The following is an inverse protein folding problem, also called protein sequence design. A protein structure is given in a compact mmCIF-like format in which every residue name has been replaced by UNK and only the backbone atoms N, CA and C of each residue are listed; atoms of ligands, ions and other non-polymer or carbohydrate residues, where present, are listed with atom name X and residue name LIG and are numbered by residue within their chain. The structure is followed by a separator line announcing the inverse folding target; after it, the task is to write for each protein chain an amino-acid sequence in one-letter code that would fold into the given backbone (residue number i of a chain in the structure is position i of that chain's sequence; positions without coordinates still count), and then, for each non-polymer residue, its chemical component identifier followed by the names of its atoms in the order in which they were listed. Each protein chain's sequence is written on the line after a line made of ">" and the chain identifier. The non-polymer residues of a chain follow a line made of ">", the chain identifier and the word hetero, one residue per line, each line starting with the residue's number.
data_IF_831507777547
#
_entry.id   IF_831507777547
#
_cell.length_a   1.000
_cell.length_b   1.000
_cell.length_c   1.000
_cell.angle_alpha   90.00
_cell.angle_beta   90.00
_cell.angle_gamma   90.00
#
_symmetry.space_group_name_H-M   'P 1'
#
loop_
_entity.id
_entity.type
_entity.pdbx_description
1 polymer ?
#
# COMPACT_ATOMS: atom_id res chain seq x y z
N UNK A 1 22.44 -7.63 14.47
CA UNK A 1 21.52 -7.51 13.18
C UNK A 1 20.76 -6.19 12.81
N UNK A 2 20.48 -5.92 11.36
CA UNK A 2 20.08 -4.99 11.06
C UNK A 2 18.72 -4.40 11.34
N UNK A 3 18.70 -3.04 11.72
CA UNK A 3 17.51 -2.12 11.94
C UNK A 3 16.09 -2.55 11.51
N UNK A 4 16.38 -2.77 10.12
CA UNK A 4 15.60 -2.78 9.00
C UNK A 4 15.74 -3.57 8.06
N UNK A 5 14.65 -4.28 7.11
CA UNK A 5 15.25 -4.69 5.80
C UNK A 5 14.24 -4.50 4.56
N UNK A 6 14.97 -3.74 3.52
CA UNK A 6 14.36 -3.23 2.71
C UNK A 6 14.28 -4.28 1.57
N UNK A 7 12.70 -3.99 1.30
CA UNK A 7 12.18 -5.47 -0.04
C UNK A 7 11.93 -4.44 -0.77
N UNK A 8 12.61 -4.77 -2.11
CA UNK A 8 12.38 -3.80 -2.92
C UNK A 8 11.73 -4.94 -4.47
N UNK A 9 10.39 -5.02 -4.91
CA UNK A 9 9.29 -5.70 -6.08
C UNK A 9 10.24 -5.19 -7.14
N UNK A 10 10.48 -5.65 -8.09
CA UNK A 10 11.22 -5.59 -9.58
C UNK A 10 10.60 -6.59 -10.67
N UNK A 11 9.47 -5.99 -11.81
CA UNK A 11 9.15 -6.47 -12.88
C UNK A 11 9.57 -5.76 -13.80
N UNK A 12 10.45 -5.60 -15.24
CA UNK A 12 10.90 -5.15 -15.88
C UNK A 12 11.04 -3.69 -16.02
N UNK A 13 11.53 -3.30 -14.56
CA UNK A 13 11.56 -2.13 -13.83
C UNK A 13 13.55 -1.40 -14.31
N UNK A 14 14.02 -2.63 -15.42
CA UNK A 14 15.70 -1.81 -15.20
C UNK A 14 15.82 -0.23 -15.91
N UNK A 15 14.91 0.80 -16.15
CA UNK A 15 15.69 1.72 -16.67
C UNK A 15 15.28 2.43 -15.08
N UNK A 16 14.50 1.98 -13.82
CA UNK A 16 14.79 2.71 -12.84
C UNK A 16 15.58 2.03 -11.68
N UNK A 17 15.85 0.65 -11.64
CA UNK A 17 16.82 0.01 -10.63
C UNK A 17 18.19 0.93 -10.39
N UNK A 18 18.71 1.50 -11.25
CA UNK A 18 19.76 2.39 -11.06
C UNK A 18 19.55 3.45 -9.77
N UNK A 19 18.36 4.73 -10.13
CA UNK A 19 18.79 5.60 -9.16
C UNK A 19 18.05 4.56 -8.25
N UNK A 20 16.85 4.04 -7.79
CA UNK A 20 16.33 3.55 -6.92
C UNK A 20 17.48 2.84 -5.96
N UNK A 21 18.07 2.04 -6.63
CA UNK A 21 19.42 1.30 -5.79
C UNK A 21 20.42 2.06 -5.03
N UNK A 22 21.10 3.13 -6.48
CA UNK A 22 21.86 4.07 -5.61
C UNK A 22 21.49 4.59 -4.53
N UNK A 23 20.27 5.47 -4.26
CA UNK A 23 19.65 6.21 -3.27
C UNK A 23 19.34 5.41 -2.05
N UNK A 24 18.86 3.86 -2.37
CA UNK A 24 18.70 2.78 -1.01
C UNK A 24 20.15 2.55 -0.45
N UNK A 25 21.41 2.80 -1.16
CA UNK A 25 22.75 2.14 -0.43
C UNK A 25 23.43 3.59 -0.08
N UNK A 26 22.64 4.62 -0.61
CA UNK A 26 23.21 5.80 -0.04
C UNK A 26 22.33 6.27 1.47
N UNK A 27 21.78 5.30 1.92
CA UNK A 27 21.45 5.74 3.25
C UNK A 27 21.98 6.00 4.59
N UNK A 28 21.62 6.68 5.59
CA UNK A 28 22.56 7.12 6.34
C UNK A 28 21.32 6.83 7.63
N UNK A 29 22.44 6.76 9.06
CA UNK A 29 21.77 6.76 10.54
C UNK A 29 20.84 5.51 10.68
N UNK A 30 20.90 4.23 9.77
CA UNK A 30 20.31 3.01 10.23
C UNK A 30 20.89 1.94 9.43
N UNK A 31 21.24 0.67 10.37
CA UNK A 31 21.64 -0.26 9.83
C UNK A 31 20.64 -1.19 8.65
N UNK A 32 20.75 -1.45 7.88
CA UNK A 32 19.78 -2.06 6.85
C UNK A 32 20.53 -3.10 6.05
N UNK A 33 19.82 -4.08 5.75
CA UNK A 33 19.68 -5.47 4.87
C UNK A 33 18.51 -4.41 3.26
N UNK A 34 19.00 -5.29 2.28
CA UNK A 34 18.01 -4.74 0.95
C UNK A 34 18.41 -6.44 0.26
N UNK A 35 16.80 -6.69 0.31
CA UNK A 35 16.10 -8.14 -0.86
C UNK A 35 15.76 -7.05 -1.87
N UNK A 36 15.85 -7.55 -2.72
CA UNK A 36 15.22 -7.06 -4.41
C UNK A 36 14.59 -8.47 -4.67
N UNK A 37 13.41 -8.69 -5.19
CA UNK A 37 12.17 -9.38 -5.79
C UNK A 37 12.11 -9.30 -6.87
N UNK A 38 12.86 -9.75 -7.94
CA UNK A 38 12.60 -9.84 -9.64
C UNK A 38 11.38 -10.79 -9.42
N UNK A 39 10.74 -10.64 -9.90
CA UNK A 39 8.93 -11.27 -9.92
C UNK A 39 8.91 -11.76 -11.62
N UNK A 40 9.85 -12.39 -12.23
CA UNK A 40 10.05 -12.93 -13.80
C UNK A 40 10.56 -11.56 -14.67
N UNK A 41 11.38 -11.21 -14.11
CA UNK A 41 12.07 -9.63 -15.12
C UNK A 41 12.12 -10.58 -16.66
N UNK A 42 12.14 -9.95 -17.90
CA UNK A 42 12.29 -10.40 -18.99
C UNK A 42 13.86 -9.15 -20.01
N UNK A 43 13.67 -7.74 -18.95
CA UNK A 43 14.71 -7.04 -19.62
C UNK A 43 15.79 -7.02 -19.24
N UNK A 44 16.17 -7.35 -18.46
CA UNK A 44 18.02 -7.83 -18.18
C UNK A 44 17.91 -7.06 -16.76
N UNK A 45 16.87 -7.30 -16.09
CA UNK A 45 17.04 -6.47 -15.01
C UNK A 45 18.01 -7.54 -13.77
N UNK A 46 17.64 -8.53 -13.85
CA UNK A 46 18.25 -9.70 -13.06
C UNK A 46 19.92 -9.53 -12.93
N UNK A 47 20.36 -9.55 -14.54
CA UNK A 47 21.60 -9.86 -14.61
C UNK A 47 21.97 -8.03 -14.14
N UNK A 48 21.77 -7.02 -14.70
CA UNK A 48 21.56 -5.61 -13.90
C UNK A 48 22.26 -5.67 -12.31
N UNK A 49 21.48 -6.21 -12.03
CA UNK A 49 21.27 -6.13 -10.50
C UNK A 49 22.75 -7.20 -10.01
N UNK A 50 22.62 -7.90 -10.21
CA UNK A 50 24.16 -9.31 -9.96
C UNK A 50 24.96 -8.96 -9.90
N UNK A 51 25.21 -8.11 -11.56
CA UNK A 51 26.28 -7.34 -11.67
C UNK A 51 27.26 -5.56 -10.94
N UNK A 52 26.01 -5.57 -10.37
CA UNK A 52 26.45 -3.91 -9.81
C UNK A 52 26.06 -3.76 -8.71
N UNK A 53 25.33 -4.66 -7.62
CA UNK A 53 24.63 -4.59 -6.55
C UNK A 53 24.87 -6.11 -5.97
N UNK A 54 26.08 -6.73 -5.88
CA UNK A 54 26.24 -8.11 -5.24
C UNK A 54 26.32 -7.89 -3.57
N UNK A 55 26.02 -6.57 -3.65
CA UNK A 55 25.46 -6.64 -1.87
C UNK A 55 24.12 -6.62 -1.50
N UNK A 56 23.09 -6.50 -2.17
CA UNK A 56 21.86 -6.65 -1.93
C UNK A 56 21.69 -8.64 -2.36
N UNK A 57 20.89 -8.89 -1.47
CA UNK A 57 19.76 -10.27 -1.46
C UNK A 57 18.80 -10.56 -3.22
N UNK A 58 19.52 -10.63 -4.10
CA UNK A 58 19.12 -11.33 -5.45
C UNK A 58 18.03 -12.24 -5.20
N UNK A 59 16.78 -12.09 -4.88
CA UNK A 59 15.81 -13.60 -5.38
C UNK A 59 14.66 -13.22 -6.59
N UNK A 60 15.18 -14.27 -7.62
CA UNK A 60 14.56 -14.07 -8.78
C UNK A 60 13.40 -15.22 -8.83
N UNK A 61 11.85 -14.93 -9.49
CA UNK A 61 10.96 -15.73 -9.33
C UNK A 61 10.59 -16.15 -10.94
N UNK A 62 10.67 -17.11 -11.16
CA UNK A 62 10.70 -17.80 -12.43
C UNK A 62 9.12 -17.21 -13.38
N UNK A 63 8.05 -16.12 -13.01
CA UNK A 63 7.34 -15.64 -13.62
C UNK A 63 6.45 -14.37 -12.43
N UNK A 64 5.96 -13.68 -13.33
CA UNK A 64 5.28 -12.39 -12.65
C UNK A 64 4.06 -13.22 -11.50
N UNK A 65 4.16 -13.46 -10.18
CA UNK A 65 3.10 -13.47 -9.66
C UNK A 65 2.33 -12.41 -8.59
N UNK A 66 2.61 -11.13 -9.47
CA UNK A 66 2.25 -10.19 -8.79
C UNK A 66 2.46 -9.26 -7.75
N UNK A 67 2.41 -8.60 -7.07
CA UNK A 67 3.62 -7.61 -5.98
C UNK A 67 2.81 -8.18 -5.11
N UNK A 68 1.62 -8.88 -4.47
CA UNK A 68 1.64 -9.04 -3.07
C UNK A 68 2.71 -10.31 -3.08
N UNK A 69 2.59 -11.05 -3.75
CA UNK A 69 3.53 -12.68 -4.15
C UNK A 69 5.42 -12.37 -3.40
N UNK A 70 5.53 -11.36 -4.59
CA UNK A 70 6.93 -10.53 -4.68
C UNK A 70 7.29 -9.73 -3.09
N UNK A 71 6.05 -9.07 -2.53
CA UNK A 71 6.85 -8.10 -1.22
C UNK A 71 6.46 -9.34 0.29
N UNK A 72 5.96 -10.58 -0.43
CA UNK A 72 5.32 -12.00 0.69
C UNK A 72 6.98 -12.51 0.88
N UNK A 73 7.47 -12.65 0.04
CA UNK A 73 8.76 -13.57 -0.37
C UNK A 73 9.95 -12.83 0.28
N UNK A 74 9.79 -11.12 0.03
CA UNK A 74 11.04 -10.41 0.88
C UNK A 74 10.82 -10.24 2.47
N UNK A 75 9.39 -10.73 2.58
CA UNK A 75 8.95 -9.96 4.06
C UNK A 75 8.91 -11.53 4.90
N UNK A 76 9.47 -12.67 4.20
CA UNK A 76 9.66 -13.89 4.71
C UNK A 76 10.99 -13.95 4.80
N UNK A 77 11.85 -13.56 3.69
CA UNK A 77 13.44 -13.57 4.33
C UNK A 77 13.83 -12.54 5.48
N UNK A 78 13.48 -11.81 5.31
CA UNK A 78 13.53 -10.68 6.34
C UNK A 78 14.12 -10.72 7.78
N UNK A 79 15.14 -10.70 8.15
CA UNK A 79 15.50 -10.91 9.67
C UNK A 79 15.45 -9.68 10.88
N UNK A 80 15.28 -8.61 10.18
CA UNK A 80 15.12 -7.81 11.15
C UNK A 80 13.52 -6.89 11.43
N UNK A 81 13.76 -6.31 12.80
CA UNK A 81 12.74 -6.29 13.41
C UNK A 81 11.12 -5.53 12.67
N UNK A 82 11.82 -4.62 11.61
CA UNK A 82 10.75 -3.65 10.10
C UNK A 82 11.48 -4.21 9.42
N UNK A 83 10.29 -4.09 8.40
CA UNK A 83 10.40 -4.46 7.06
C UNK A 83 9.78 -2.73 6.53
N UNK A 84 10.94 -2.68 5.12
CA UNK A 84 10.29 -1.52 4.02
C UNK A 84 10.28 -2.11 2.89
N UNK A 85 8.88 -1.65 2.60
CA UNK A 85 8.41 -1.87 0.76
C UNK A 85 8.87 -0.75 0.31
N UNK A 86 9.29 -1.08 -0.60
CA UNK A 86 9.98 0.12 -1.54
C UNK A 86 9.76 -0.19 -3.23
N UNK A 87 9.09 0.45 -3.60
CA UNK A 87 8.82 0.26 -5.02
C UNK A 87 9.83 0.78 -5.89
N UNK A 88 10.66 -0.07 -7.16
CA UNK A 88 11.45 0.09 -8.01
C UNK A 88 11.91 1.23 -8.65
N UNK A 89 10.76 1.93 -8.77
CA UNK A 89 10.53 3.25 -9.38
C UNK A 89 10.48 4.64 -8.89
N UNK A 90 11.49 4.70 -7.24
CA UNK A 90 11.39 5.73 -6.50
C UNK A 90 13.22 6.10 -6.34
N UNK A 91 13.23 7.83 -5.71
CA UNK A 91 14.31 8.11 -5.37
C UNK A 91 14.69 8.44 -3.79
N UNK A 92 14.77 7.73 -2.80
CA UNK A 92 14.46 8.07 -1.44
C UNK A 92 16.03 9.16 -1.33
N UNK A 93 15.67 9.85 -0.12
CA UNK A 93 16.38 10.90 0.74
C UNK A 93 17.06 10.28 1.79
N UNK A 94 18.09 10.87 1.94
CA UNK A 94 19.38 9.91 2.95
C UNK A 94 18.85 9.66 4.57
N UNK A 95 18.11 10.47 4.83
CA UNK A 95 17.40 9.95 6.12
C UNK A 95 15.92 8.97 6.51
N UNK A 96 15.60 8.81 4.91
CA UNK A 96 13.94 7.99 4.67
C UNK A 96 14.04 6.69 5.55
N UNK A 97 15.16 5.78 5.64
CA UNK A 97 14.56 4.57 6.48
C UNK A 97 15.17 5.17 8.01
N UNK A 98 15.91 5.92 8.28
CA UNK A 98 15.79 6.39 9.75
C UNK A 98 15.26 7.01 10.10
N UNK A 99 14.31 7.65 9.65
CA UNK A 99 12.99 8.34 9.86
C UNK A 99 11.83 7.45 10.01
N UNK A 100 11.30 6.71 9.16
CA UNK A 100 10.58 5.69 9.32
C UNK A 100 10.88 4.87 10.46
N UNK A 101 12.05 4.51 10.97
CA UNK A 101 12.37 3.53 11.96
C UNK A 101 12.22 4.07 13.46
N UNK A 102 12.93 5.50 13.56
CA UNK A 102 12.75 6.37 14.89
C UNK A 102 11.27 6.34 14.82
N UNK A 103 10.61 6.83 13.91
CA UNK A 103 8.45 7.12 14.26
C UNK A 103 8.13 5.57 14.82
N UNK A 104 8.84 4.10 14.09
CA UNK A 104 8.07 3.43 14.67
C UNK A 104 8.54 2.76 16.06
N UNK A 105 9.51 3.56 16.40
CA UNK A 105 9.93 2.98 17.63
C UNK A 105 9.19 4.08 19.06
N UNK A 106 8.41 5.28 18.33
CA UNK A 106 7.93 5.75 19.47
C UNK A 106 6.51 5.00 20.09
N UNK A 107 6.02 4.56 18.94
CA UNK A 107 4.98 4.08 19.68
C UNK A 107 4.95 2.56 19.24
N UNK A 108 4.55 1.48 20.72
CA UNK A 108 4.63 -0.21 19.95
C UNK A 108 3.11 -0.52 19.08
N UNK A 109 2.04 0.15 19.36
CA UNK A 109 1.18 -0.23 18.79
C UNK A 109 1.53 0.31 17.26
N UNK A 110 2.11 1.33 16.31
CA UNK A 110 2.36 1.48 15.03
C UNK A 110 2.52 0.16 14.41
N UNK A 111 1.48 -0.24 13.81
CA UNK A 111 1.81 -1.32 12.78
C UNK A 111 2.71 -1.04 11.34
N UNK A 112 2.08 0.03 10.66
CA UNK A 112 2.99 0.62 9.73
C UNK A 112 3.06 1.98 9.66
N UNK A 113 4.15 2.72 8.92
CA UNK A 113 4.46 4.16 8.59
C UNK A 113 4.28 4.16 7.22
N UNK A 114 3.83 5.44 6.65
CA UNK A 114 3.64 5.79 5.46
C UNK A 114 4.90 6.71 4.95
N UNK A 115 5.90 6.79 4.19
CA UNK A 115 6.65 8.03 3.69
C UNK A 115 6.18 9.32 3.32
N UNK A 116 6.85 9.98 3.01
CA UNK A 116 5.99 11.18 2.22
C UNK A 116 6.48 11.12 1.18
N UNK A 117 5.61 10.64 0.65
CA UNK A 117 5.49 10.42 -1.29
C UNK A 117 5.70 11.76 -1.69
N UNK A 118 6.52 12.47 -3.02
CA UNK A 118 6.72 13.34 -3.79
C UNK A 118 6.74 12.75 -5.07
N UNK A 119 5.71 13.62 -5.93
CA UNK A 119 5.81 13.09 -7.46
C UNK A 119 7.19 13.39 -8.00
N UNK A 120 7.86 12.62 -8.73
CA UNK A 120 9.40 12.36 -9.09
C UNK A 120 9.95 13.83 -9.74
N UNK A 121 8.25 13.87 -11.07
CA UNK A 121 8.58 15.55 -11.87
C UNK A 121 8.25 16.73 -11.57
N UNK A 122 7.42 16.88 -9.96
CA UNK A 122 7.36 18.14 -9.45
C UNK A 122 7.18 17.33 -8.07
N UNK A 123 8.46 17.74 -7.72
CA UNK A 123 9.40 17.26 -6.49
C UNK A 123 8.84 18.16 -5.18
N UNK A 124 7.83 18.98 -5.03
CA UNK A 124 6.96 19.92 -4.44
C UNK A 124 5.69 19.56 -3.87
N UNK A 125 5.36 18.73 -4.77
CA UNK A 125 3.80 17.90 -4.85
C UNK A 125 3.80 16.92 -4.40
N UNK A 126 2.97 16.64 -3.33
CA UNK A 126 2.77 15.07 -3.56
C UNK A 126 2.04 14.14 -3.76
N UNK A 127 2.94 12.76 -3.88
CA UNK A 127 2.17 11.90 -4.41
C UNK A 127 1.30 11.33 -3.90
N UNK A 128 1.86 10.47 -2.13
CA UNK A 128 1.02 10.24 -1.51
C UNK A 128 1.61 11.05 -0.02
N UNK A 129 0.44 10.51 1.42
CA UNK A 129 1.03 11.08 2.23
C UNK A 129 -0.08 9.81 3.36
N UNK A 130 -0.29 8.77 2.91
CA UNK A 130 -0.96 7.87 3.74
C UNK A 130 -2.51 7.83 2.82
N UNK A 131 -2.68 6.57 3.27
CA UNK A 131 -4.31 6.63 2.17
C UNK A 131 -5.48 7.12 3.49
N UNK A 132 -7.02 7.15 3.58
CA UNK A 132 -8.03 7.03 4.02
C UNK A 132 -8.99 6.07 2.79
N UNK A 133 -10.00 5.58 4.22
CA UNK A 133 -10.78 4.75 3.45
C UNK A 133 -12.05 5.12 3.98
N UNK A 134 -13.51 4.99 3.12
CA UNK A 134 -14.69 5.75 3.59
C UNK A 134 -15.64 4.71 3.48
N UNK A 135 -16.92 5.41 4.00
CA UNK A 135 -18.07 4.14 4.20
C UNK A 135 -18.38 4.13 2.85
N UNK A 136 -18.06 5.11 1.68
CA UNK A 136 -18.59 4.77 0.21
C UNK A 136 -17.95 3.72 -0.15
N UNK A 137 -16.87 2.96 0.44
CA UNK A 137 -16.26 1.71 -0.30
C UNK A 137 -14.45 2.77 -1.27
N UNK A 138 -14.37 3.78 -0.65
CA UNK A 138 -13.11 4.26 -1.30
C UNK A 138 -12.17 4.29 -0.74
N UNK A 139 -10.91 4.15 -1.24
CA UNK A 139 -9.27 4.64 -0.82
C UNK A 139 -9.13 5.95 -1.47
N UNK A 140 -8.87 6.59 -0.88
CA UNK A 140 -8.34 8.04 -1.13
C UNK A 140 -6.70 8.24 -0.42
N UNK A 141 -6.10 8.55 -1.58
CA UNK A 141 -4.49 9.19 -1.38
C UNK A 141 -4.51 10.36 -0.69
N UNK A 142 -4.35 10.65 0.35
CA UNK A 142 -3.74 12.02 1.28
C UNK A 142 -3.22 12.56 0.55
N UNK A 143 -3.47 13.76 0.42
CA UNK A 143 -2.78 14.76 -0.21
C UNK A 143 -2.47 15.27 -1.30
N UNK A 144 -3.08 13.84 -2.49
CA UNK A 144 -1.96 13.36 -3.96
C UNK A 144 -2.36 15.08 -4.80
N UNK A 145 -1.28 15.28 -5.00
CA UNK A 145 -1.11 16.90 -5.72
C UNK A 145 -1.35 18.10 -5.02
N UNK A 146 -1.29 18.14 -3.62
CA UNK A 146 -0.99 19.16 -3.09
C UNK A 146 0.46 19.84 -2.42
N UNK A 147 0.61 20.64 -1.95
CA UNK A 147 1.91 21.11 -1.67
C UNK A 147 2.40 19.84 -0.26
N UNK A 148 3.43 19.98 -0.86
CA UNK A 148 4.04 19.15 0.46
C UNK A 148 4.31 19.82 2.05
N UNK A 149 4.31 21.79 1.83
CA UNK A 149 4.23 22.20 3.01
C UNK A 149 3.04 21.99 3.97
N UNK A 150 1.97 21.77 3.42
CA UNK A 150 0.45 21.13 3.76
C UNK A 150 0.65 19.82 4.79
N UNK A 151 1.51 19.26 4.56
CA UNK A 151 1.72 17.75 5.65
C UNK A 151 2.83 17.59 5.94
N UNK A 152 3.58 18.84 6.68
CA UNK A 152 4.63 18.82 7.47
C UNK A 152 4.28 18.21 8.65
N UNK A 153 3.15 17.68 9.38
CA UNK A 153 3.11 16.89 10.85
C UNK A 153 2.79 15.50 10.30
N UNK A 154 3.72 14.87 11.15
CA UNK A 154 2.94 13.21 11.69
C UNK A 154 1.57 13.24 11.96
N UNK A 155 0.99 12.19 11.48
CA UNK A 155 -0.33 11.89 11.53
C UNK A 155 -0.42 10.51 11.18
N UNK A 156 -2.33 9.99 12.14
CA UNK A 156 -2.48 8.45 11.94
C UNK A 156 -3.09 8.40 10.33
N UNK A 157 -3.22 7.55 9.92
CA UNK A 157 -3.67 7.37 8.92
C UNK A 157 -4.49 5.69 9.05
N UNK A 158 -5.37 5.91 7.69
CA UNK A 158 -5.98 4.29 7.85
C UNK A 158 -5.14 3.33 6.98
N UNK A 159 -4.54 3.88 5.92
CA UNK A 159 -3.18 3.05 5.81
C UNK A 159 -1.87 3.50 5.12
N UNK A 160 -1.04 2.57 5.35
CA UNK A 160 0.34 2.97 4.79
C UNK A 160 0.58 2.48 2.73
N UNK A 161 0.73 3.29 2.16
CA UNK A 161 0.88 3.23 1.04
C UNK A 161 2.34 2.00 0.64
N UNK A 162 1.95 0.51 0.45
CA UNK A 162 2.94 -0.37 0.01
C UNK A 162 4.19 0.25 -0.95
N UNK A 163 3.55 1.42 -1.65
CA UNK A 163 5.05 1.88 -2.61
C UNK A 163 6.20 2.16 -1.84
N UNK A 164 6.10 2.75 -0.50
CA UNK A 164 7.32 3.43 0.52
C UNK A 164 6.66 3.42 1.96
N UNK A 165 6.49 2.18 2.46
CA UNK A 165 6.00 2.09 4.01
C UNK A 165 7.03 1.14 4.72
N UNK A 166 7.32 1.32 5.79
CA UNK A 166 7.61 0.66 6.78
C UNK A 166 6.67 -0.16 7.73
N UNK A 167 6.99 -1.45 7.92
CA UNK A 167 6.09 -1.94 8.58
C UNK A 167 6.48 -3.09 9.82
N UNK A 168 5.95 -3.49 10.93
CA UNK A 168 6.72 -4.35 12.15
C UNK A 168 6.36 -6.25 11.60
N UNK A 169 7.44 -5.87 10.99
CA UNK A 169 7.73 -7.95 10.37
C UNK A 169 6.87 -8.49 10.95
N UNK A 170 7.13 -8.92 12.55
CA UNK A 170 6.52 -10.10 12.78
C UNK A 170 4.82 -9.55 13.10
N UNK A 171 4.30 -8.86 13.17
CA UNK A 171 3.12 -8.30 13.23
C UNK A 171 2.58 -8.67 11.74
N UNK A 172 3.08 -8.44 10.69
CA UNK A 172 2.67 -8.28 9.45
C UNK A 172 2.51 -10.20 8.86
N UNK A 173 3.82 -10.83 9.20
CA UNK A 173 3.78 -12.22 9.49
C UNK A 173 2.67 -12.91 10.39
N UNK A 174 2.12 -12.53 11.91
CA UNK A 174 1.01 -12.96 12.67
C UNK A 174 -0.42 -12.95 11.72
N UNK A 175 -0.54 -12.03 10.95
CA UNK A 175 -2.14 -11.29 10.45
C UNK A 175 -2.03 -12.09 9.21
N UNK A 176 -0.40 -12.79 8.55
CA UNK A 176 -0.94 -13.34 7.41
C UNK A 176 -0.06 -12.83 5.91
N UNK A 177 0.29 -11.57 6.24
CA UNK A 177 0.97 -11.04 5.19
C UNK A 177 -0.37 -10.81 4.28
N UNK A 178 0.99 -9.85 2.88
CA UNK A 178 0.04 -9.73 1.74
C UNK A 178 -1.07 -10.88 1.02
N UNK A 179 -2.31 -10.34 1.28
CA UNK A 179 -3.39 -11.17 0.39
C UNK A 179 -2.76 -11.39 -0.85
N UNK A 180 -2.41 -12.58 -1.64
CA UNK A 180 -1.91 -12.78 -2.77
C UNK A 180 -2.90 -13.09 -3.76
N UNK A 181 -4.25 -13.05 -3.29
CA UNK A 181 -5.76 -13.42 -4.15
C UNK A 181 -5.72 -11.53 -5.04
N UNK A 182 -5.21 -10.52 -4.27
CA UNK A 182 -5.39 -8.92 -4.68
C UNK A 182 -4.43 -8.71 -6.16
N UNK A 183 -3.63 -9.70 -6.15
CA UNK A 183 -2.30 -9.33 -7.22
C UNK A 183 -1.71 -8.27 -7.36
N UNK A 184 -2.35 -7.23 -6.93
CA UNK A 184 -1.97 -5.37 -6.88
C UNK A 184 -3.14 -4.59 -7.09
N UNK A 185 -3.38 -3.23 -5.99
CA UNK A 185 -3.69 -2.63 -5.90
C UNK A 185 -5.10 -3.14 -4.64
N UNK A 186 -4.76 -1.99 -3.15
CA UNK A 186 -5.48 -2.59 -2.31
C UNK A 186 -5.27 -3.21 -0.98
N UNK A 187 -4.29 -4.06 -1.71
CA UNK A 187 -3.17 -5.08 -0.73
C UNK A 187 -2.40 -4.61 0.37
N UNK A 188 -2.46 -3.49 0.16
CA UNK A 188 -1.86 -2.89 0.92
C UNK A 188 -2.59 -2.33 2.27
N UNK A 189 -4.20 -1.81 2.21
CA UNK A 189 -5.23 -1.39 2.14
C UNK A 189 -5.75 -2.55 2.83
N UNK A 190 -6.08 -3.48 2.51
CA UNK A 190 -6.28 -4.98 2.95
C UNK A 190 -5.52 -5.19 4.38
N UNK A 191 -4.32 -5.08 4.23
CA UNK A 191 -3.36 -5.46 5.34
C UNK A 191 -3.33 -4.96 6.33
N UNK A 192 -3.41 -3.00 6.15
CA UNK A 192 -3.95 -2.28 7.43
C UNK A 192 -4.91 -2.25 8.01
N UNK A 193 -6.21 -2.64 7.32
CA UNK A 193 -7.61 -2.82 8.06
C UNK A 193 -7.09 -4.12 8.61
N UNK A 194 -6.91 -5.23 8.34
CA UNK A 194 -6.49 -6.30 9.04
C UNK A 194 -5.44 -6.38 10.95
N UNK A 195 -4.72 -5.38 10.66
CA UNK A 195 -3.86 -4.73 11.58
C UNK A 195 -4.87 -3.78 12.56
N UNK A 196 -5.35 -2.79 11.97
CA UNK A 196 -6.23 -2.34 12.29
C UNK A 196 -7.33 -3.34 13.20
N UNK A 197 -8.28 -4.62 12.84
CA UNK A 197 -8.82 -5.07 13.63
C UNK A 197 -8.30 -5.43 14.77
N UNK A 198 -7.07 -5.61 14.64
CA UNK A 198 -6.51 -5.77 16.27
C UNK A 198 -5.90 -4.72 17.21
N UNK A 199 -6.77 -4.09 16.56
CA UNK A 199 -6.38 -2.52 17.16
C UNK A 199 -4.95 -1.56 17.23
N UNK A 200 -3.99 -2.02 16.04
CA UNK A 200 -3.01 -1.44 15.99
C UNK A 200 -3.47 -0.02 14.73
N UNK A 201 -2.00 0.19 14.77
CA UNK A 201 -2.51 1.62 13.82
C UNK A 201 -1.27 2.19 12.85
N UNK A 202 -1.96 2.67 12.14
CA UNK A 202 -0.96 3.02 11.06
C UNK A 202 -0.80 4.62 11.15
N UNK A 203 0.65 5.14 10.64
CA UNK A 203 1.18 6.39 11.09
C UNK A 203 1.97 7.10 9.40
N UNK A 204 1.55 8.56 9.46
CA UNK A 204 2.43 8.83 8.39
C UNK A 204 3.52 9.87 8.81
N UNK A 205 5.06 9.51 8.12
CA UNK A 205 5.87 10.48 8.93
C UNK A 205 6.23 11.32 7.66
N UNK A 206 6.49 12.66 7.77
CA UNK A 206 7.36 13.78 6.96
C UNK A 206 8.02 13.57 6.58
N UNK A 207 9.26 13.63 7.40
CA UNK A 207 10.58 13.50 7.45
C UNK A 207 11.19 12.42 6.84
N UNK A 208 10.62 11.02 6.40
CA UNK A 208 10.72 9.95 5.69
C UNK A 208 10.61 10.14 3.85
N UNK A 209 11.29 11.30 3.41
CA UNK A 209 10.89 11.69 1.83
C UNK A 209 11.57 10.42 0.49
N UNK A 210 10.83 10.46 -0.16
CA UNK A 210 10.95 9.35 -1.26
C UNK A 210 10.02 10.33 -2.77
N UNK A 211 10.78 10.90 -3.76
CA UNK A 211 10.22 10.61 -5.10
C UNK A 211 9.82 9.45 -5.83
N UNK A 212 8.70 9.62 -6.32
CA UNK A 212 8.01 8.42 -6.96
C UNK A 212 7.77 8.70 -8.50
N UNK A 213 8.19 7.98 -9.30
CA UNK A 213 8.02 8.41 -11.02
C UNK A 213 6.11 7.76 -11.08
N UNK A 214 6.07 6.90 -9.96
CA UNK A 214 4.85 6.63 -10.52
C UNK A 214 3.41 6.10 -11.54
N UNK A 215 3.26 4.90 -11.70
CA UNK A 215 2.50 4.37 -12.49
C UNK A 215 3.40 4.02 -13.99
N UNK A 216 4.72 3.56 -13.54
CA UNK A 216 6.50 3.48 -14.25
C UNK A 216 5.77 1.81 -15.02
N UNK A 217 5.19 0.92 -14.12
CA UNK A 217 4.89 -0.45 -14.94
C UNK A 217 3.34 -0.42 -15.67
N UNK A 218 2.70 0.36 -14.90
CA UNK A 218 1.40 0.41 -15.21
C UNK A 218 0.81 1.51 -16.12
N UNK A 219 1.34 2.14 -17.18
CA UNK A 219 1.49 3.00 -17.61
C UNK A 219 0.42 4.38 -17.27
N UNK A 220 -0.79 4.48 -17.60
CA UNK A 220 -1.81 5.78 -17.12
C UNK A 220 -2.17 5.64 -15.81
N UNK A 221 -2.51 6.99 -15.39
CA UNK A 221 -3.39 7.04 -14.24
C UNK A 221 -5.31 6.60 -14.14
N UNK A 222 -5.70 6.27 -15.29
CA UNK A 222 -7.01 4.66 -15.46
C UNK A 222 -6.71 4.11 -16.64
N UNK A 223 -6.27 2.92 -16.49
CA UNK A 223 -6.42 1.76 -17.99
C UNK A 223 -7.32 0.68 -17.45
N UNK A 224 -7.25 -0.12 -18.14
CA UNK A 224 -8.02 -1.70 -17.45
C UNK A 224 -7.83 -2.60 -16.92
N UNK A 225 -6.76 -2.44 -16.99
CA UNK A 225 -5.80 -3.36 -15.89
C UNK A 225 -6.28 -2.47 -14.39
N UNK A 226 -5.33 -1.58 -14.13
CA UNK A 226 -6.31 -0.26 -12.70
C UNK A 226 -7.47 -0.66 -12.58
N UNK A 227 -8.24 -0.08 -13.39
CA UNK A 227 -9.89 -0.55 -13.11
C UNK A 227 -10.17 -1.80 -12.82
N UNK A 228 -9.76 -2.74 -13.19
CA UNK A 228 -10.55 -4.17 -13.11
C UNK A 228 -9.88 -4.73 -11.76
N UNK A 229 -8.94 -4.64 -11.44
CA UNK A 229 -8.13 -5.05 -10.42
C UNK A 229 -8.55 -3.86 -9.14
N UNK A 230 -8.70 -2.93 -9.02
CA UNK A 230 -9.23 -2.37 -8.31
C UNK A 230 -10.68 -2.26 -7.79
N UNK A 231 -11.52 -2.20 -8.65
CA UNK A 231 -12.54 -2.34 -8.45
C UNK A 231 -12.83 -4.02 -7.56
N UNK A 232 -12.34 -5.14 -8.46
CA UNK A 232 -12.65 -6.11 -7.58
C UNK A 232 -12.18 -6.56 -6.40
N UNK A 233 -10.75 -6.08 -6.43
CA UNK A 233 -9.86 -5.81 -4.90
C UNK A 233 -10.68 -5.39 -4.04
N UNK A 234 -11.10 -4.23 -4.14
CA UNK A 234 -11.80 -3.34 -3.52
C UNK A 234 -13.35 -3.72 -2.89
N UNK A 235 -14.03 -4.95 -3.37
CA UNK A 235 -15.44 -5.45 -3.26
C UNK A 235 -14.88 -6.40 -3.13
N UNK A 236 -13.92 -7.51 -2.82
CA UNK A 236 -13.27 -8.43 -1.95
C UNK A 236 -12.72 -7.81 -0.60
N UNK A 237 -11.51 -7.03 -0.63
CA UNK A 237 -11.67 -6.24 0.65
C UNK A 237 -13.06 -5.88 1.66
N UNK A 238 -13.95 -5.38 1.16
CA UNK A 238 -14.93 -5.36 2.18
C UNK A 238 -15.69 -6.16 2.62
N UNK A 239 -15.69 -7.54 1.62
CA UNK A 239 -16.37 -8.62 2.22
C UNK A 239 -15.22 -9.57 3.06
N UNK A 240 -13.84 -9.38 2.88
CA UNK A 240 -13.18 -10.07 3.65
C UNK A 240 -13.17 -9.36 5.17
N UNK A 241 -12.99 -8.08 5.54
CA UNK A 241 -12.68 -7.43 6.56
C UNK A 241 -14.10 -6.87 7.74
N UNK A 242 -14.74 -6.65 6.41
CA UNK A 242 -16.25 -5.91 7.05
C UNK A 242 -17.00 -7.36 7.60
N UNK A 243 -17.10 -7.47 9.21
CA UNK A 243 -18.39 -7.96 9.54
C UNK A 243 -19.53 -8.65 9.00
N UNK A 244 -20.59 -8.83 8.96
CA UNK A 244 -22.15 -8.46 8.59
C UNK A 244 -23.05 -7.93 9.14
N UNK A 245 -22.94 -7.02 10.21
CA UNK A 245 -23.58 -6.21 11.09
C UNK A 245 -22.83 -5.15 9.97
N UNK A 246 -21.49 -4.57 9.92
CA UNK A 246 -21.32 -3.59 9.52
C UNK A 246 -21.48 -3.19 8.00
N UNK A 247 -21.50 -4.35 7.41
CA UNK A 247 -21.68 -4.58 5.76
C UNK A 247 -22.98 -4.18 5.50
N UNK A 248 -23.82 -4.55 6.34
CA UNK A 248 -25.61 -4.01 6.49
C UNK A 248 -25.86 -2.60 6.81
N UNK A 249 -24.93 -2.38 7.49
CA UNK A 249 -24.94 -0.79 8.21
C UNK A 249 -24.23 -0.03 7.22
N UNK A 250 -23.42 -0.16 6.60
CA UNK A 250 -22.38 0.66 5.68
C UNK A 250 -23.41 0.15 4.19
N UNK A 251 -24.66 -0.37 4.02
CA UNK A 251 -24.99 -0.99 2.17
C UNK A 251 -25.47 0.47 1.73
N UNK A 252 -26.29 1.03 2.38
CA UNK A 252 -26.97 2.23 1.54
C UNK A 252 -25.49 3.29 0.79
N UNK A 253 -24.29 3.58 1.77
CA UNK A 253 -23.44 4.18 1.37
C UNK A 253 -22.43 3.68 0.13
N UNK A 254 -22.08 2.27 0.38
CA UNK A 254 -21.44 1.51 -0.47
C UNK A 254 -22.50 1.17 -1.78
N UNK A 255 -23.74 1.41 -2.12
CA UNK A 255 -24.44 1.17 -3.10
C UNK A 255 -24.47 2.36 -4.11
N UNK A 256 -24.49 3.27 -3.13
CA UNK A 256 -24.07 4.96 -3.77
C UNK A 256 -22.79 5.14 -4.51
N UNK A 257 -21.68 4.61 -3.33
CA UNK A 257 -20.21 4.85 -3.84
C UNK A 257 -19.94 3.95 -5.32
N UNK A 258 -20.55 2.70 -4.87
CA UNK A 258 -20.47 2.11 -6.60
C UNK A 258 -21.32 2.37 -7.48
N UNK A 259 -22.57 3.10 -7.32
CA UNK A 259 -23.05 3.59 -8.82
C UNK A 259 -22.04 5.25 -9.02
N UNK A 260 -21.44 5.78 -8.12
CA UNK A 260 -21.11 7.11 -8.40
C UNK A 260 -19.64 6.92 -9.28
N UNK A 261 -18.99 5.48 -8.83
CA UNK A 261 -17.61 4.79 -9.44
C UNK A 261 -18.02 4.60 -10.86
N UNK A 262 -18.96 3.78 -10.83
CA UNK A 262 -19.80 3.19 -12.41
C UNK A 262 -19.85 4.29 -13.60
N UNK A 263 -20.46 5.66 -12.95
CA UNK A 263 -20.80 6.39 -13.69
C UNK A 263 -19.37 7.30 -13.82
N UNK A 264 -18.67 7.37 -13.11
CA UNK A 264 -17.36 8.25 -13.20
C UNK A 264 -17.23 6.96 -14.39
N UNK A 265 -16.66 6.01 -14.45
CA UNK A 265 -15.81 5.38 -15.24
C UNK A 265 -16.40 4.86 -16.67
N UNK A 266 -17.87 4.54 -17.05
CA UNK A 266 -18.65 4.82 -17.91
C UNK A 266 -18.39 6.50 -18.59
N UNK A 267 -18.43 7.31 -17.97
CA UNK A 267 -17.78 8.73 -18.55
C UNK A 267 -16.48 8.87 -19.32
N UNK A 268 -15.14 7.96 -18.30
CA UNK A 268 -14.26 7.41 -18.92
C UNK A 268 -13.82 6.80 -20.51
N UNK A 269 -15.04 6.14 -20.46
CA UNK A 269 -14.47 5.10 -21.69
C UNK A 269 -14.37 3.68 -21.09
N UNK A 270 -14.34 3.76 -19.62
CA UNK A 270 -13.39 2.08 -18.90
C UNK A 270 -14.95 1.49 -18.13
N UNK A 271 -16.97 1.80 -18.18
CA UNK A 271 -17.40 0.97 -17.32
C UNK A 271 -17.64 0.10 -17.59
N UNK A 272 -17.14 -0.89 -18.82
CA UNK A 272 -16.83 -2.49 -19.55
C UNK A 272 -16.25 -2.78 -18.30
N UNK A 273 -14.60 -2.40 -17.87
CA UNK A 273 -13.68 -2.81 -17.41
C UNK A 273 -14.37 -2.59 -16.04
N UNK A 274 -14.89 -1.38 -15.25
CA UNK A 274 -15.24 -1.61 -14.13
C UNK A 274 -16.74 -2.48 -13.87
N UNK A 275 -17.08 -2.64 -14.68
CA UNK A 275 -18.47 -3.82 -14.32
C UNK A 275 -17.85 -5.40 -14.45
N UNK A 276 -16.70 -5.61 -15.27
CA UNK A 276 -15.78 -6.74 -15.26
C UNK A 276 -14.84 -7.13 -14.12
N UNK A 277 -14.30 -5.89 -13.43
CA UNK A 277 -13.83 -5.76 -12.24
C UNK A 277 -14.63 -6.02 -10.61
N UNK A 278 -15.97 -5.54 -11.26
CA UNK A 278 -16.91 -5.55 -9.59
C UNK A 278 -17.23 -7.58 -9.64
N UNK A 279 -17.34 -8.03 -11.11
CA UNK A 279 -17.58 -9.37 -11.36
C UNK A 279 -16.61 -10.71 -10.72
N UNK A 280 -14.60 -9.81 -11.39
CA UNK A 280 -13.87 -10.59 -10.46
C UNK A 280 -13.78 -10.71 -9.08
N UNK A 281 -14.53 -9.24 -8.16
CA UNK A 281 -14.44 -9.86 -6.99
C UNK A 281 -15.30 -9.99 -6.46
N UNK A 282 -16.58 -10.44 -6.64
CA UNK A 282 -17.56 -12.29 -6.40
C UNK A 282 -17.37 -12.79 -6.85
N UNK A 283 -16.26 -13.44 -7.96
CA UNK A 283 -15.66 -14.42 -7.88
C UNK A 283 -14.70 -14.42 -6.80
N UNK A 284 -13.72 -13.81 -5.98
CA UNK A 284 -12.86 -13.81 -5.46
C UNK A 284 -13.33 -14.28 -4.15
N UNK A 285 -14.53 -13.39 -3.72
CA UNK A 285 -15.04 -13.54 -2.52
C UNK A 285 -15.64 -15.21 -2.37
N UNK A 286 -15.75 -15.61 -4.11
CA UNK A 286 -16.68 -17.49 -3.47
C UNK A 286 -15.25 -18.00 -3.42
N UNK A 287 -14.00 -17.92 -3.93
CA UNK A 287 -12.66 -18.50 -3.88
C UNK A 287 -12.34 -18.56 -2.83
N UNK A 288 -12.36 -17.18 -2.51
CA UNK A 288 -11.42 -17.09 -0.72
C UNK A 288 -12.14 -16.81 0.32
N UNK A 289 -13.15 -17.62 0.41
CA UNK A 289 -14.04 -17.48 1.67
C UNK A 289 -13.44 -18.17 2.99
N UNK A 290 -12.55 -18.94 3.03
CA UNK A 290 -11.79 -19.06 3.81
C UNK A 290 -11.04 -18.20 5.02
N UNK A 291 -10.44 -17.20 3.72
CA UNK A 291 -9.70 -15.57 4.07
C UNK A 291 -10.23 -15.16 4.55
N UNK A 292 -11.97 -14.89 4.60
CA UNK A 292 -12.75 -14.00 4.99
C UNK A 292 -12.32 -13.79 6.71
N UNK A 293 -11.92 -12.76 7.17
CA UNK A 293 -11.76 -12.20 9.14
C UNK A 293 -13.02 -12.65 9.77
N UNK A 294 -12.19 -13.51 10.68
CA UNK A 294 -13.22 -14.08 11.77
C UNK A 294 -13.62 -13.04 12.42
N UNK A 295 -14.94 -12.49 12.83
CA UNK A 295 -15.30 -11.46 13.94
C UNK A 295 -15.27 -12.29 14.87
N UNK A 296 -14.55 -11.45 16.25
CA UNK A 296 -14.13 -11.78 17.40
C UNK A 296 -14.88 -10.35 18.58
N UNK A 297 -15.14 -11.24 19.76
CA UNK A 297 -15.99 -10.35 20.34
C UNK A 297 -15.04 -9.36 21.01
N UNK A 298 -13.60 -9.36 21.32
CA UNK A 298 -12.81 -8.70 21.98
C UNK A 298 -12.10 -7.68 21.40
N UNK A 299 -12.39 -7.84 19.79
CA UNK A 299 -11.93 -7.14 18.68
C UNK A 299 -13.26 -6.24 18.48
N UNK A 300 -14.10 -5.99 19.47
CA UNK A 300 -15.24 -4.91 18.90
C UNK A 300 -15.15 -3.52 19.28
N UNK A 301 -14.64 -3.09 19.80
CA UNK A 301 -14.06 -1.59 20.57
C UNK A 301 -13.40 -1.41 18.71
N UNK A 302 -11.92 -1.91 18.40
CA UNK A 302 -11.66 -1.74 16.71
C UNK A 302 -12.81 -1.83 15.68
N UNK A 303 -13.50 -2.69 15.65
CA UNK A 303 -14.33 -2.51 14.69
C UNK A 303 -15.58 -0.97 14.90
N UNK A 304 -15.57 -0.88 15.93
CA UNK A 304 -16.20 0.65 16.07
C UNK A 304 -15.83 2.16 15.86
N UNK A 305 -13.95 1.64 16.30
CA UNK A 305 -13.58 3.05 15.60
C UNK A 305 -13.39 2.65 14.07
N UNK A 306 -13.49 1.75 13.60
CA UNK A 306 -13.15 1.53 12.16
C UNK A 306 -14.26 2.22 11.67
N UNK A 307 -15.38 2.07 11.98
CA UNK A 307 -16.75 2.22 11.64
C UNK A 307 -17.37 4.29 11.42
N UNK A 308 -16.91 4.53 13.23
CA UNK A 308 -16.47 5.66 13.09
C UNK A 308 -16.21 6.52 12.18
N UNK A 309 -14.58 6.08 12.29
CA UNK A 309 -13.28 7.17 10.85
C UNK A 309 -14.24 6.40 9.47
N UNK A 310 -15.21 5.16 9.42
CA UNK A 310 -15.29 5.35 7.74
C UNK A 310 -16.26 6.50 7.41
N UNK A 311 -17.14 6.73 8.50
CA UNK A 311 -18.30 7.46 8.42
C UNK A 311 -17.41 9.21 8.58
N UNK A 312 -16.54 9.50 9.53
CA UNK A 312 -15.49 10.68 9.41
C UNK A 312 -15.12 11.05 7.97
N UNK A 313 -14.27 9.86 7.08
CA UNK A 313 -13.71 9.90 5.93
C UNK A 313 -14.74 10.93 4.72
N UNK A 314 -16.20 10.34 5.00
CA UNK A 314 -16.84 10.45 4.02
C UNK A 314 -17.18 12.16 4.56
N UNK A 315 -16.71 13.17 4.92
CA UNK A 315 -16.58 14.45 5.48
C UNK A 315 -15.55 14.93 4.74
N UNK A 316 -14.18 14.16 4.02
CA UNK A 316 -12.97 14.68 3.23
C UNK A 316 -13.51 14.70 2.12
N UNK A 317 -15.08 14.59 1.46
CA UNK A 317 -15.45 14.91 0.15
C UNK A 317 -16.57 16.20 0.50
N UNK A 318 -16.53 16.71 1.15
CA UNK A 318 -17.69 17.95 1.51
C UNK A 318 -16.71 19.46 0.96
N UNK A 319 -16.83 19.94 0.08
CA UNK A 319 -16.25 21.38 -0.46
C UNK A 319 -15.69 22.21 0.57
N UNK A 320 -14.64 22.58 0.21
CA UNK A 320 -14.37 23.50 1.27
C UNK A 320 -13.42 22.75 2.72
N UNK A 321 -13.54 21.78 3.36
CA UNK A 321 -13.06 20.67 4.38
C UNK A 321 -11.52 20.70 3.86
N UNK A 322 -10.33 20.74 4.85
CA UNK A 322 -9.14 20.42 4.41
C UNK A 322 -8.92 18.84 5.13
N UNK A 323 -8.17 18.16 4.40
CA UNK A 323 -7.20 17.36 5.19
C UNK A 323 -6.31 17.81 6.50
N UNK A 324 -6.74 18.24 7.40
CA UNK A 324 -5.99 18.04 8.81
C UNK A 324 -5.99 16.81 9.71
#
# INVERSE_FOLDING_TARGET
>A
MSDVTIVIPNYNGIAFLKTCLDSVLAQTGVQMDVIIIDNGSVDGSQEFISSNYPQCELVCLDQNYGFCRAVNEGINRAKSPYVILLNNDTEVRPLFAASLVASMKEDKSRFSCSARMLMYTKRDLLDDAGDFYCAFGWGIARGKGRPKQEYETADQIFSACGGAAIYQTEMVRLIGGFDEAHFAYLEDMDLCWRARIHGWKSWYEPDAEVFHVGSATSGSRYNRFKVLHSAGNNLYMIYKNMPLAQMLLNLPFLLVGFLIKYLFFVKKGLGKDYREGLARGFELCRKNKDRKVRFLWKNLPAYVAIQVELWKNILLFLPGRREN
#
